data_IF_701778772998
#
_entry.id   IF_701778772998
#
_cell.length_a   1.000
_cell.length_b   1.000
_cell.length_c   1.000
_cell.angle_alpha   90.00
_cell.angle_beta   90.00
_cell.angle_gamma   90.00
#
_symmetry.space_group_name_H-M   'P 1'
#
loop_
_entity.id
_entity.type
_entity.pdbx_description
1 polymer ?
#
# COMPACT_ATOMS: atom_id res chain seq x y z
N UNK A 1 6.25 -18.50 -22.87
CA UNK A 1 5.84 -20.02 -22.18
C UNK A 1 5.68 -18.96 -20.57
N UNK A 2 7.23 -18.56 -20.35
CA UNK A 2 7.82 -18.09 -19.23
C UNK A 2 6.67 -17.38 -18.50
N UNK A 3 6.85 -16.27 -19.38
CA UNK A 3 6.05 -15.04 -19.37
C UNK A 3 4.65 -14.99 -18.61
N UNK A 4 3.89 -16.12 -18.83
CA UNK A 4 2.68 -16.10 -18.89
C UNK A 4 2.29 -16.84 -17.09
N UNK A 5 3.26 -17.67 -16.93
CA UNK A 5 3.67 -18.60 -15.78
C UNK A 5 4.11 -17.29 -14.59
N UNK A 6 4.47 -16.09 -15.17
CA UNK A 6 5.31 -15.51 -13.89
C UNK A 6 4.01 -14.45 -13.98
N UNK A 7 3.32 -13.90 -14.83
CA UNK A 7 2.24 -12.79 -14.75
C UNK A 7 1.11 -13.41 -14.06
N UNK A 8 1.04 -15.04 -14.19
CA UNK A 8 -0.28 -15.23 -13.20
C UNK A 8 -0.03 -15.78 -11.50
N UNK A 9 1.29 -15.94 -11.48
CA UNK A 9 2.10 -16.27 -9.95
C UNK A 9 1.72 -14.59 -10.00
N UNK A 10 2.00 -13.52 -10.65
CA UNK A 10 1.97 -11.88 -10.15
C UNK A 10 0.01 -11.77 -9.73
N UNK A 11 -0.79 -12.76 -10.22
CA UNK A 11 -2.33 -11.55 -10.57
C UNK A 11 -2.29 -12.28 -8.95
N UNK A 12 -1.78 -13.96 -8.68
CA UNK A 12 -2.76 -14.71 -7.66
C UNK A 12 -2.36 -13.89 -6.53
N UNK A 13 -0.82 -13.44 -6.64
CA UNK A 13 -0.16 -13.25 -5.22
C UNK A 13 -0.52 -11.31 -4.80
N UNK A 14 -0.94 -10.82 -6.45
CA UNK A 14 -1.56 -9.24 -5.97
C UNK A 14 -3.30 -9.65 -5.18
N UNK A 15 -3.86 -10.21 -5.95
CA UNK A 15 -4.70 -10.56 -5.59
C UNK A 15 -4.96 -10.80 -4.15
N UNK A 16 -4.61 -12.03 -3.67
CA UNK A 16 -4.27 -12.03 -2.03
C UNK A 16 -4.10 -11.15 -1.11
N UNK A 17 -2.86 -10.58 -1.47
CA UNK A 17 -1.93 -9.55 -0.28
C UNK A 17 -3.20 -8.05 -0.90
N UNK A 18 -3.86 -7.52 -1.71
CA UNK A 18 -4.67 -6.94 -1.71
C UNK A 18 -6.05 -6.99 -1.58
N UNK A 19 -6.37 -7.96 -1.30
CA UNK A 19 -7.52 -8.37 -0.68
C UNK A 19 -7.23 -8.41 0.89
N UNK A 20 -6.15 -8.70 1.32
CA UNK A 20 -6.22 -8.98 2.91
C UNK A 20 -5.70 -7.55 3.54
N UNK A 21 -5.07 -6.50 2.81
CA UNK A 21 -4.82 -5.11 3.22
C UNK A 21 -6.23 -4.54 2.89
N UNK A 22 -7.05 -4.37 2.54
CA UNK A 22 -8.64 -4.21 2.19
C UNK A 22 -9.02 -4.48 3.62
N UNK A 23 -9.20 -5.62 3.66
CA UNK A 23 -9.90 -6.34 5.11
C UNK A 23 -9.30 -5.51 6.75
N UNK A 24 -7.97 -5.45 5.95
CA UNK A 24 -7.50 -4.88 7.72
C UNK A 24 -7.57 -3.26 7.76
N UNK A 25 -7.80 -2.89 6.53
CA UNK A 25 -8.48 -1.33 6.62
C UNK A 25 -9.34 -0.79 7.29
N UNK A 26 -10.68 -1.96 6.65
CA UNK A 26 -11.92 -2.27 7.28
C UNK A 26 -11.77 -2.47 8.83
N UNK A 27 -10.74 -3.85 9.07
CA UNK A 27 -11.13 -3.44 10.74
C UNK A 27 -10.39 -2.47 11.64
N UNK A 28 -9.61 -1.71 10.43
CA UNK A 28 -9.29 -0.71 11.08
C UNK A 28 -9.86 0.41 11.61
N UNK A 29 -10.88 0.78 10.33
CA UNK A 29 -12.09 1.23 10.23
C UNK A 29 -13.15 1.42 11.34
N UNK A 30 -13.67 -0.08 11.82
CA UNK A 30 -14.15 -0.29 12.87
C UNK A 30 -13.79 0.32 13.93
N UNK A 31 -12.70 0.54 14.56
CA UNK A 31 -12.34 1.39 15.81
C UNK A 31 -12.69 2.48 15.60
N UNK A 32 -13.45 3.58 14.72
CA UNK A 32 -13.83 4.99 14.59
C UNK A 32 -15.12 4.82 15.59
N UNK A 33 -15.41 3.80 16.03
CA UNK A 33 -16.43 3.31 17.06
C UNK A 33 -16.02 3.61 18.21
N UNK A 34 -16.72 5.61 18.92
CA UNK A 34 -16.62 5.73 19.76
C UNK A 34 -17.36 5.48 20.96
N UNK A 35 -18.65 4.44 20.62
CA UNK A 35 -19.13 4.26 21.92
C UNK A 35 -17.96 3.33 22.52
N UNK A 36 -17.45 2.09 21.60
CA UNK A 36 -16.25 1.04 22.31
C UNK A 36 -15.02 1.63 22.24
N UNK A 37 -14.90 2.94 22.05
CA UNK A 37 -13.41 3.25 22.07
C UNK A 37 -13.39 4.57 22.01
N UNK A 38 -12.11 4.86 23.40
CA UNK A 38 -11.89 6.36 23.57
C UNK A 38 -10.45 6.48 22.54
N UNK A 39 -10.52 7.43 21.83
CA UNK A 39 -9.31 7.84 21.40
C UNK A 39 -8.98 9.34 21.03
N UNK A 40 -8.21 9.58 20.59
CA UNK A 40 -8.01 11.23 20.21
C UNK A 40 -7.82 11.63 18.85
N UNK A 41 -8.65 12.80 18.14
CA UNK A 41 -7.82 13.49 17.07
C UNK A 41 -6.65 13.12 16.39
N UNK A 42 -5.41 12.96 17.77
CA UNK A 42 -4.60 12.80 17.37
C UNK A 42 -4.17 11.45 17.21
N UNK A 43 -4.42 10.46 17.82
CA UNK A 43 -4.59 8.66 17.27
C UNK A 43 -4.91 8.63 16.12
N UNK A 44 -5.88 9.59 15.22
CA UNK A 44 -6.73 8.96 14.38
C UNK A 44 -5.58 9.55 13.27
N UNK A 45 -5.19 10.93 13.57
CA UNK A 45 -3.87 11.11 12.64
C UNK A 45 -2.59 10.30 12.21
N UNK A 46 -2.05 10.38 13.53
CA UNK A 46 -1.12 9.10 13.66
C UNK A 46 -1.37 7.58 12.65
N UNK A 47 -2.50 6.89 12.77
CA UNK A 47 -3.14 6.00 12.21
C UNK A 47 -3.34 6.69 10.49
N UNK A 48 -3.71 7.27 10.21
CA UNK A 48 -3.86 7.51 9.03
C UNK A 48 -2.50 8.16 8.31
N UNK A 49 -1.80 8.71 8.84
CA UNK A 49 -0.28 9.17 7.86
C UNK A 49 0.15 7.87 8.13
N UNK A 50 0.04 6.78 8.75
CA UNK A 50 1.36 5.63 8.79
C UNK A 50 0.73 4.63 7.82
N UNK A 51 -0.97 4.55 7.21
CA UNK A 51 -1.35 4.46 6.71
C UNK A 51 -0.85 5.23 5.00
N UNK A 52 -1.13 6.11 4.60
CA UNK A 52 -0.64 7.12 3.43
C UNK A 52 0.73 6.76 3.10
N UNK A 53 1.48 6.51 4.26
CA UNK A 53 2.80 6.80 4.40
C UNK A 53 3.18 5.21 3.69
N UNK A 54 2.66 4.12 4.04
CA UNK A 54 2.84 2.87 3.19
C UNK A 54 2.68 2.55 2.00
N UNK A 55 1.32 3.14 1.46
CA UNK A 55 0.77 3.40 0.59
C UNK A 55 1.75 4.58 -0.68
N UNK A 56 2.44 5.46 0.08
CA UNK A 56 3.24 6.56 -0.94
C UNK A 56 4.54 5.85 -1.27
N UNK A 57 4.89 4.83 -0.20
CA UNK A 57 5.91 4.09 -0.42
C UNK A 57 5.86 3.33 -1.04
N UNK A 58 5.06 2.14 -1.30
CA UNK A 58 4.37 1.41 -2.88
C UNK A 58 4.19 1.96 -3.47
N UNK A 59 3.80 3.45 -3.97
CA UNK A 59 3.47 3.81 -5.33
C UNK A 59 4.98 3.92 -5.85
N UNK A 60 6.37 4.66 -5.00
CA UNK A 60 6.83 4.75 -5.82
C UNK A 60 7.97 3.85 -5.99
N UNK A 61 7.84 2.50 -5.14
CA UNK A 61 8.21 1.12 -5.75
C UNK A 61 8.25 0.73 -6.83
N UNK A 62 6.64 0.87 -7.36
CA UNK A 62 6.19 0.31 -8.52
C UNK A 62 6.54 1.76 -9.64
N UNK A 63 6.73 2.76 -9.59
CA UNK A 63 7.31 4.21 -10.27
C UNK A 63 8.69 3.65 -10.44
N UNK A 64 9.49 3.35 -9.48
CA UNK A 64 11.28 3.48 -9.58
C UNK A 64 11.80 2.26 -10.25
N UNK A 65 11.25 1.46 -10.87
CA UNK A 65 11.24 0.02 -10.95
C UNK A 65 11.20 -0.27 -12.44
N UNK A 66 9.95 0.84 -13.05
CA UNK A 66 9.25 1.65 -14.04
C UNK A 66 10.29 2.42 -14.96
N UNK A 67 11.52 3.28 -14.01
CA UNK A 67 12.02 4.34 -14.94
C UNK A 67 13.62 3.85 -14.65
N UNK A 68 14.08 3.05 -15.54
CA UNK A 68 15.40 3.12 -15.63
C UNK A 68 16.38 4.45 -15.93
N UNK A 69 16.60 4.90 -14.83
CA UNK A 69 17.83 6.19 -14.59
C UNK A 69 18.67 6.19 -15.65
N UNK A 70 18.20 6.73 -17.27
CA UNK A 70 18.75 7.35 -17.57
C UNK A 70 19.30 8.54 -17.22
N UNK A 71 20.20 8.62 -16.08
CA UNK A 71 20.90 9.99 -15.64
C UNK A 71 21.85 10.45 -17.31
N UNK A 72 21.40 11.04 -17.99
CA UNK A 72 21.90 11.56 -18.56
C UNK A 72 22.97 12.65 -18.14
N UNK A 73 23.89 13.00 -17.36
CA UNK A 73 24.47 14.29 -17.00
C UNK A 73 25.31 14.46 -18.19
N UNK A 74 24.50 16.17 -18.46
CA UNK A 74 25.59 16.87 -20.09
C UNK A 74 26.00 18.27 -19.20
N UNK A 75 27.04 18.58 -19.08
CA UNK A 75 27.65 19.85 -19.17
C UNK A 75 27.48 20.92 -20.24
#
# INVERSE_FOLDING_TARGET
MERQKDRDKFVDLAEKRVSKAIKDIRLIGNLSNKSNYSYTDEDVRKIIRALEGEVKKLKQRFETHGASEEIVFKL
#
